data_IF_031031605986
#
_entry.id   IF_031031605986
#
_cell.length_a   1.000
_cell.length_b   1.000
_cell.length_c   1.000
_cell.angle_alpha   90.00
_cell.angle_beta   90.00
_cell.angle_gamma   90.00
#
_symmetry.space_group_name_H-M   'P 1'
#
loop_
_entity.id
_entity.type
_entity.pdbx_description
1 polymer ?
#
# COMPACT_ATOMS: atom_id res chain seq x y z
N UNK A 1 16.95 -14.98 7.83
CA UNK A 1 15.62 -14.47 7.32
C UNK A 1 15.13 -14.22 8.62
N UNK A 2 14.44 -13.23 8.63
CA UNK A 2 13.48 -12.96 9.85
C UNK A 2 12.01 -13.76 9.46
N UNK A 3 11.42 -14.15 11.01
CA UNK A 3 10.41 -14.92 11.19
C UNK A 3 9.12 -14.25 10.71
N UNK A 4 7.91 -14.69 10.08
CA UNK A 4 7.49 -14.08 9.72
C UNK A 4 6.33 -13.07 10.88
N UNK A 5 6.63 -13.69 11.94
CA UNK A 5 6.00 -13.37 13.03
C UNK A 5 6.56 -12.28 13.36
N UNK A 6 8.15 -11.73 13.36
CA UNK A 6 8.61 -10.69 13.73
C UNK A 6 8.52 -9.48 12.16
N UNK A 7 8.77 -10.23 11.36
CA UNK A 7 8.41 -9.21 9.88
C UNK A 7 7.09 -8.39 10.27
N UNK A 8 5.92 -9.70 10.54
CA UNK A 8 4.73 -9.00 10.56
C UNK A 8 4.61 -7.79 12.12
N UNK A 9 5.25 -8.04 13.21
CA UNK A 9 5.31 -7.84 14.19
C UNK A 9 6.18 -6.02 13.62
N UNK A 10 7.08 -5.73 12.87
CA UNK A 10 7.83 -4.29 12.78
C UNK A 10 6.78 -3.73 11.87
N UNK A 11 6.68 -4.16 10.84
CA UNK A 11 5.02 -3.79 10.02
C UNK A 11 4.17 -2.87 10.71
N UNK A 12 3.61 -3.76 11.90
CA UNK A 12 2.44 -3.62 12.51
C UNK A 12 2.84 -2.09 13.63
N UNK A 13 4.29 -1.84 13.67
CA UNK A 13 4.66 -0.76 14.84
C UNK A 13 5.11 0.26 13.76
N UNK A 14 5.19 0.54 12.50
CA UNK A 14 5.12 1.32 12.05
C UNK A 14 3.83 1.86 11.54
N UNK A 15 2.81 1.40 11.89
CA UNK A 15 1.37 1.71 11.78
C UNK A 15 0.79 1.97 12.54
N UNK A 16 1.27 2.15 14.12
CA UNK A 16 0.94 2.97 14.91
C UNK A 16 0.82 4.49 14.90
N UNK A 17 1.62 5.01 13.80
CA UNK A 17 1.49 6.55 13.73
C UNK A 17 1.23 6.52 12.73
N UNK A 18 0.29 5.87 11.86
CA UNK A 18 -0.81 5.58 10.96
C UNK A 18 -1.73 5.64 10.88
N UNK A 19 -2.82 5.35 12.44
CA UNK A 19 -4.10 4.89 12.68
C UNK A 19 -5.10 4.93 11.37
N UNK A 20 -6.23 4.01 11.58
CA UNK A 20 -7.27 4.01 10.49
C UNK A 20 -8.21 4.59 11.31
N UNK A 21 -9.24 4.92 11.55
CA UNK A 21 -10.63 5.70 12.03
C UNK A 21 -11.43 6.59 11.77
N UNK A 22 -12.58 6.68 12.23
CA UNK A 22 -13.23 7.95 11.62
C UNK A 22 -13.25 9.10 11.82
N UNK A 23 -11.65 9.68 13.20
CA UNK A 23 -11.40 10.84 13.51
C UNK A 23 -10.60 11.72 12.49
N UNK A 24 -10.60 12.76 12.51
CA UNK A 24 -10.32 13.85 11.59
C UNK A 24 -8.71 13.59 11.51
N UNK A 25 -7.58 13.60 12.60
CA UNK A 25 -6.57 13.05 12.15
C UNK A 25 -6.60 10.99 11.61
N UNK A 26 -7.34 10.53 12.05
CA UNK A 26 -7.17 8.80 11.16
C UNK A 26 -7.42 9.42 9.22
N UNK A 27 -8.38 10.15 9.39
CA UNK A 27 -8.50 10.38 8.00
C UNK A 27 -7.65 11.13 7.36
N UNK A 28 -6.89 11.85 7.72
CA UNK A 28 -6.00 12.40 7.48
C UNK A 28 -4.37 12.12 7.03
N UNK A 29 -4.02 10.63 7.69
CA UNK A 29 -3.46 10.13 7.75
C UNK A 29 -3.37 9.36 6.09
N UNK A 30 -4.77 9.22 5.37
CA UNK A 30 -5.14 8.37 4.29
C UNK A 30 -5.00 9.51 3.55
N UNK A 31 -5.42 10.73 3.61
CA UNK A 31 -4.77 11.52 2.55
C UNK A 31 -3.77 11.83 2.59
N UNK A 32 -2.62 11.92 3.85
CA UNK A 32 -1.52 12.13 3.22
C UNK A 32 -0.58 11.29 2.80
N UNK A 33 -0.73 9.98 2.52
CA UNK A 33 -0.40 9.01 1.52
C UNK A 33 -0.51 9.35 -0.01
N UNK A 34 -2.18 9.66 -0.53
CA UNK A 34 -2.18 10.18 -1.75
C UNK A 34 -1.48 11.42 -1.73
N UNK A 35 -1.47 12.32 -0.96
CA UNK A 35 -0.71 13.89 -1.07
C UNK A 35 0.71 13.48 -1.36
N UNK A 36 1.58 12.59 -0.75
CA UNK A 36 3.03 12.20 -0.45
C UNK A 36 3.19 11.47 -2.14
N UNK A 37 2.23 10.19 -2.33
CA UNK A 37 1.99 9.57 -3.87
C UNK A 37 2.57 10.70 -5.04
N UNK A 38 1.47 11.65 -5.03
CA UNK A 38 1.14 12.32 -5.78
C UNK A 38 2.13 13.66 -6.16
N UNK A 39 2.72 13.92 -4.90
CA UNK A 39 3.52 15.01 -5.10
C UNK A 39 5.40 14.12 -5.68
N UNK A 40 5.70 12.57 -4.77
CA UNK A 40 6.34 12.50 -5.71
C UNK A 40 6.99 11.32 -6.43
N UNK A 41 5.66 10.89 -6.84
CA UNK A 41 5.34 9.64 -7.84
C UNK A 41 4.40 9.86 -8.59
N UNK A 42 4.54 11.61 -9.67
CA UNK A 42 3.49 11.96 -10.78
C UNK A 42 3.04 11.30 -11.64
N UNK A 43 3.82 10.19 -12.45
CA UNK A 43 3.85 9.66 -13.04
C UNK A 43 2.97 8.57 -12.99
N UNK A 44 2.27 7.84 -11.64
CA UNK A 44 1.64 7.02 -11.18
C UNK A 44 0.09 7.62 -11.26
N UNK A 45 0.09 8.95 -11.51
CA UNK A 45 -1.56 9.51 -11.14
C UNK A 45 -1.86 8.90 -12.46
N UNK A 46 -1.56 8.40 -13.64
CA UNK A 46 -2.26 8.23 -14.61
C UNK A 46 -3.67 6.69 -14.50
N UNK A 47 -2.83 6.41 -13.08
CA UNK A 47 -3.95 5.23 -13.36
C UNK A 47 -5.31 5.58 -12.49
N UNK A 48 -5.54 7.13 -11.99
CA UNK A 48 -6.53 7.84 -11.34
C UNK A 48 -7.32 8.71 -12.26
N UNK A 49 -7.91 7.99 -12.94
CA UNK A 49 -9.13 8.76 -13.72
C UNK A 49 -9.61 9.53 -13.16
N UNK A 50 -9.18 11.01 -14.03
CA UNK A 50 -9.68 12.35 -13.43
C UNK A 50 -9.14 13.32 -12.48
N UNK A 51 -8.24 12.51 -12.20
CA UNK A 51 -7.26 13.05 -11.14
C UNK A 51 -5.88 12.57 -11.97
N UNK A 52 -5.42 12.71 -13.06
CA UNK A 52 -4.06 12.37 -13.46
C UNK A 52 -2.84 13.60 -13.43
N UNK A 53 -3.76 14.78 -12.95
CA UNK A 53 -3.18 16.29 -12.62
C UNK A 53 -3.13 16.47 -11.45
N UNK A 54 -3.99 15.84 -10.27
CA UNK A 54 -3.97 16.37 -9.44
C UNK A 54 -2.91 16.90 -8.45
N UNK A 55 -2.12 17.99 -8.31
CA UNK A 55 -1.66 18.28 -7.17
C UNK A 55 -1.66 17.74 -5.70
N UNK A 56 -0.75 17.61 -4.53
CA UNK A 56 -1.04 17.21 -3.30
C UNK A 56 -1.95 18.19 -2.42
N UNK A 57 -2.56 19.76 -3.14
CA UNK A 57 -3.12 20.47 -2.21
C UNK A 57 -4.79 19.95 -3.14
N UNK A 58 -5.13 19.89 -4.21
CA UNK A 58 -6.08 18.84 -4.65
C UNK A 58 -6.71 17.52 -3.96
N UNK A 59 -5.46 16.82 -3.72
CA UNK A 59 -5.56 15.90 -3.36
C UNK A 59 -6.35 16.03 -1.87
N UNK A 60 -5.60 17.03 -0.69
CA UNK A 60 -6.10 17.26 1.01
C UNK A 60 -7.57 18.03 0.56
N UNK A 61 -8.25 18.58 -0.48
CA UNK A 61 -9.24 18.60 -0.90
C UNK A 61 -10.21 17.83 -1.53
N UNK A 62 -10.10 17.08 -1.61
CA UNK A 62 -10.58 15.93 -2.06
C UNK A 62 -11.41 14.67 -1.17
N UNK A 63 -12.86 14.84 -1.53
CA UNK A 63 -13.63 13.43 -0.60
C UNK A 63 -13.24 12.03 -1.52
N UNK A 64 -13.04 12.12 -2.54
CA UNK A 64 -12.49 10.94 -3.08
C UNK A 64 -11.37 10.03 -2.37
N UNK A 65 -10.10 11.26 -2.82
CA UNK A 65 -9.00 10.82 -1.89
C UNK A 65 -9.06 10.61 -0.11
N UNK A 66 -10.27 11.08 0.73
CA UNK A 66 -10.39 10.86 2.09
C UNK A 66 -10.66 9.34 1.89
N UNK A 67 -11.66 9.40 1.22
CA UNK A 67 -12.15 7.33 0.96
C UNK A 67 -11.46 6.52 0.38
N UNK A 68 -10.66 7.01 -0.47
CA UNK A 68 -9.90 6.31 -0.91
C UNK A 68 -8.32 6.05 -0.34
N UNK A 69 -8.16 7.02 0.27
CA UNK A 69 -7.07 6.77 1.81
C UNK A 69 -7.45 5.96 2.61
N UNK A 70 -8.31 6.02 3.24
CA UNK A 70 -9.06 5.19 4.25
C UNK A 70 -8.80 3.67 3.90
N UNK A 71 -9.42 3.31 2.48
CA UNK A 71 -9.11 1.75 1.89
C UNK A 71 -7.72 1.28 1.80
N UNK A 72 -6.85 2.51 1.33
CA UNK A 72 -5.15 1.91 1.44
C UNK A 72 -4.32 1.60 2.28
N UNK A 73 -4.68 2.38 3.49
CA UNK A 73 -4.55 2.54 4.86
C UNK A 73 -4.89 1.23 5.20
N UNK A 74 -6.18 0.45 5.18
CA UNK A 74 -6.81 -0.62 5.63
C UNK A 74 -6.18 -1.49 5.17
N UNK A 75 -5.80 -1.49 3.51
CA UNK A 75 -5.16 -2.82 3.27
C UNK A 75 -4.04 -2.83 3.20
N UNK A 76 -2.99 -1.72 3.94
CA UNK A 76 -1.86 -1.99 4.22
C UNK A 76 -1.80 -2.67 6.08
N UNK A 77 -2.78 -2.17 6.97
CA UNK A 77 -2.83 -2.70 8.28
C UNK A 77 -3.33 -4.16 7.86
N UNK A 78 -4.05 -4.52 6.99
CA UNK A 78 -4.25 -6.17 7.01
C UNK A 78 -3.74 -7.03 6.21
N UNK A 79 -2.40 -6.53 5.20
CA UNK A 79 -1.50 -6.89 5.33
C UNK A 79 -0.48 -7.19 6.16
N UNK A 80 -0.45 -6.37 7.16
CA UNK A 80 0.88 -6.54 8.33
C UNK A 80 -0.36 -7.32 9.16
N UNK A 81 -1.42 -7.19 9.18
CA UNK A 81 -1.73 -7.85 10.74
C UNK A 81 -1.90 -9.72 10.13
N UNK A 82 -2.53 -10.31 8.85
CA UNK A 82 -2.77 -11.33 8.57
C UNK A 82 -1.25 -11.63 7.67
N UNK A 83 -0.26 -11.15 7.95
CA UNK A 83 1.41 -12.18 7.35
C UNK A 83 1.37 -13.03 8.05
N UNK A 84 1.34 -13.43 9.29
CA UNK A 84 1.81 -14.70 9.67
C UNK A 84 1.26 -15.71 9.73
N UNK A 85 -0.37 -15.52 9.20
CA UNK A 85 -1.56 -16.37 8.55
C UNK A 85 -0.89 -16.38 6.89
N UNK A 86 -0.35 -17.24 6.64
CA UNK A 86 0.28 -16.90 4.61
C UNK A 86 -0.77 -17.48 3.90
N UNK A 87 -2.05 -18.20 4.04
CA UNK A 87 -2.94 -18.57 3.08
C UNK A 87 -4.02 -17.47 2.90
N UNK A 88 -4.10 -16.58 4.51
CA UNK A 88 -5.18 -15.58 4.42
C UNK A 88 -4.22 -14.46 4.27
N UNK A 89 -3.14 -14.18 4.19
CA UNK A 89 -2.07 -13.31 3.08
C UNK A 89 -2.67 -13.16 1.74
N UNK A 90 -2.34 -14.59 1.50
CA UNK A 90 -2.15 -14.93 -0.57
C UNK A 90 -3.60 -14.88 -0.78
N UNK A 91 -4.32 -15.26 0.15
CA UNK A 91 -6.00 -15.05 -0.58
C UNK A 91 -6.32 -13.11 -0.60
N UNK A 92 -5.50 -12.65 0.18
CA UNK A 92 -6.01 -11.19 0.28
C UNK A 92 -5.39 -10.43 -0.80
N UNK A 93 -3.77 -10.82 -0.93
CA UNK A 93 -2.87 -10.70 -2.18
C UNK A 93 -3.73 -10.56 -3.66
N UNK A 94 -4.11 -12.06 -4.13
CA UNK A 94 -5.11 -12.24 -5.24
C UNK A 94 -6.08 -11.24 -4.68
N UNK A 95 -6.83 -11.23 -3.99
CA UNK A 95 -8.48 -10.55 -4.13
C UNK A 95 -8.13 -8.97 -4.09
N UNK A 96 -6.94 -8.87 -3.74
CA UNK A 96 -6.26 -7.44 -4.10
C UNK A 96 -6.31 -7.25 -5.61
N UNK A 97 -5.55 -7.99 -6.49
CA UNK A 97 -5.26 -8.42 -7.83
C UNK A 97 -6.74 -8.43 -8.77
N UNK A 98 -7.53 -8.69 -7.95
CA UNK A 98 -8.50 -9.16 -8.81
C UNK A 98 -9.69 -7.78 -9.08
N UNK A 99 -9.34 -6.89 -7.69
CA UNK A 99 -9.67 -5.34 -7.73
C UNK A 99 -9.57 -4.22 -8.87
N UNK A 100 -8.13 -4.95 -8.55
CA UNK A 100 -7.11 -3.56 -9.66
C UNK A 100 -7.22 -3.78 -11.40
N UNK A 101 -7.89 -5.73 -11.29
CA UNK A 101 -7.34 -5.59 -13.38
C UNK A 101 -7.89 -4.93 -14.13
N UNK A 102 -8.90 -3.78 -13.28
CA UNK A 102 -9.72 -3.14 -14.19
C UNK A 102 -8.71 -1.90 -14.77
N UNK A 103 -7.81 -1.30 -13.77
CA UNK A 103 -6.58 -0.52 -14.04
C UNK A 103 -5.39 -0.86 -15.03
N UNK A 104 -5.58 -2.50 -15.48
CA UNK A 104 -4.63 -2.72 -15.97
C UNK A 104 -3.13 -1.74 -16.26
N UNK A 105 -2.51 -1.86 -14.65
CA UNK A 105 -1.81 -1.57 -13.69
C UNK A 105 -0.52 -2.44 -14.70
N UNK A 106 0.82 -1.24 -15.08
CA UNK A 106 2.01 -2.72 -14.76
C UNK A 106 2.45 -3.79 -13.93
N UNK A 107 2.35 -4.31 -14.24
CA UNK A 107 2.69 -5.55 -12.93
C UNK A 107 4.22 -5.35 -12.12
N UNK A 108 4.86 -4.80 -12.50
CA UNK A 108 5.97 -3.97 -11.49
C UNK A 108 5.42 -3.59 -10.34
N UNK A 109 4.35 -2.70 -10.71
CA UNK A 109 3.90 -1.64 -9.80
C UNK A 109 3.71 -2.44 -8.34
N UNK A 110 3.02 -3.46 -8.40
CA UNK A 110 3.14 -4.57 -7.60
C UNK A 110 4.30 -4.82 -6.32
N UNK A 111 5.28 -4.81 -6.40
CA UNK A 111 6.72 -4.83 -5.63
C UNK A 111 7.29 -2.86 -6.01
N UNK A 112 6.90 -2.70 -6.99
CA UNK A 112 7.57 -0.64 -6.77
C UNK A 112 6.53 -0.24 -5.44
N UNK A 113 4.76 -0.36 -5.05
CA UNK A 113 3.94 0.29 -4.10
C UNK A 113 5.32 -0.02 -2.69
N UNK A 114 5.74 -0.89 -2.55
CA UNK A 114 6.27 -0.92 -0.98
C UNK A 114 7.36 -0.05 -1.02
N UNK A 115 7.84 0.71 -1.83
CA UNK A 115 8.99 1.87 -1.67
C UNK A 115 7.87 2.96 -1.80
N UNK A 116 7.20 3.09 -2.22
CA UNK A 116 6.36 4.58 -2.23
C UNK A 116 5.56 4.40 -1.01
N UNK A 117 5.09 3.14 -0.44
CA UNK A 117 4.93 3.28 1.27
C UNK A 117 5.26 3.53 2.41
N UNK A 118 6.87 3.11 2.37
CA UNK A 118 7.81 2.97 3.10
C UNK A 118 8.21 4.98 2.71
N UNK A 119 8.64 5.26 2.01
CA UNK A 119 8.55 7.02 1.81
C UNK A 119 7.61 7.42 2.77
N UNK A 120 6.23 7.24 2.27
CA UNK A 120 5.16 7.74 3.06
C UNK A 120 5.61 7.65 4.24
N UNK A 121 5.66 6.28 4.90
CA UNK A 121 6.33 6.20 6.54
C UNK A 121 7.23 6.69 7.06
N UNK A 122 8.07 7.30 6.22
CA UNK A 122 9.23 8.28 6.61
C UNK A 122 8.52 9.99 7.23
N UNK A 123 7.33 9.83 6.09
CA UNK A 123 7.41 11.16 7.06
C UNK A 123 6.36 11.24 8.08
N UNK A 124 6.05 10.10 8.63
CA UNK A 124 5.20 9.87 10.03
C UNK A 124 6.05 9.65 10.72
N UNK A 125 7.37 9.08 10.73
CA UNK A 125 7.89 8.76 12.01
C UNK A 125 9.60 7.75 11.22
N UNK A 126 10.49 7.72 12.31
CA UNK A 126 11.66 7.31 11.76
C UNK A 126 11.73 5.68 11.46
N UNK A 127 11.35 5.73 10.28
CA UNK A 127 11.69 4.21 10.09
C UNK A 127 13.10 3.46 9.81
N UNK A 128 13.24 2.32 10.86
CA UNK A 128 14.44 1.94 10.70
C UNK A 128 15.06 1.04 9.54
N UNK A 129 15.81 0.62 9.33
CA UNK A 129 16.72 -0.56 8.41
C UNK A 129 15.60 -1.54 8.57
N UNK A 130 15.94 -1.67 9.73
CA UNK A 130 14.65 -3.86 10.05
C UNK A 130 13.35 -3.37 9.52
N UNK A 131 12.75 -2.58 9.67
CA UNK A 131 11.01 -1.59 9.41
C UNK A 131 11.11 -1.83 7.94
N UNK A 132 12.13 -1.33 7.15
CA UNK A 132 12.13 -1.10 5.49
C UNK A 132 12.70 -2.53 5.31
N UNK A 133 13.04 -3.51 5.79
CA UNK A 133 13.44 -4.90 5.72
C UNK A 133 12.05 -5.44 5.52
N UNK A 134 11.36 -5.21 6.76
CA UNK A 134 10.53 -6.20 7.14
C UNK A 134 9.07 -5.95 5.77
N UNK A 135 9.06 -4.47 5.63
CA UNK A 135 8.08 -3.51 4.56
C UNK A 135 8.60 -4.66 3.21
N UNK A 136 9.86 -4.41 3.02
CA UNK A 136 10.65 -5.27 1.49
C UNK A 136 10.31 -6.43 1.56
N UNK A 137 10.48 -7.33 2.87
CA UNK A 137 10.46 -8.94 2.66
C UNK A 137 8.99 -9.35 2.32
N UNK A 138 7.90 -8.43 3.07
CA UNK A 138 6.58 -8.41 2.94
C UNK A 138 6.11 -8.62 1.98
N UNK A 139 6.02 -7.17 1.38
CA UNK A 139 6.10 -6.75 -0.36
C UNK A 139 6.84 -7.43 -1.53
N UNK A 140 7.82 -8.28 -1.30
CA UNK A 140 8.19 -9.88 -1.98
C UNK A 140 7.33 -10.35 -1.95
N UNK A 141 6.78 -10.84 -0.97
CA UNK A 141 5.63 -12.20 -0.46
C UNK A 141 4.20 -11.75 -1.21
N UNK A 142 4.16 -10.69 -1.46
CA UNK A 142 2.93 -10.22 -1.43
C UNK A 142 3.13 -9.77 -3.16
N UNK A 143 3.77 -9.56 -4.14
CA UNK A 143 4.17 -9.16 -5.15
C UNK A 143 4.49 -10.61 -6.06
N UNK A 144 4.96 -11.57 -5.37
CA UNK A 144 5.21 -13.30 -5.62
C UNK A 144 3.88 -13.51 -6.09
N UNK A 145 2.94 -13.66 -5.10
CA UNK A 145 1.96 -13.65 -5.13
C UNK A 145 0.38 -13.28 -6.20
N UNK A 146 0.99 -12.11 -6.49
CA UNK A 146 0.40 -11.41 -7.23
C UNK A 146 0.56 -11.90 -8.65
N UNK A 147 1.98 -11.76 -8.92
CA UNK A 147 2.52 -11.73 -10.57
C UNK A 147 1.64 -13.59 -10.64
N UNK A 148 2.03 -13.99 -9.77
CA UNK A 148 1.58 -15.65 -10.40
C UNK A 148 -0.10 -16.05 -10.07
N UNK A 149 -0.52 -15.34 -9.28
CA UNK A 149 -2.70 -15.03 -9.84
C UNK A 149 -2.38 -14.18 -10.84
N UNK A 150 -2.09 -13.13 -11.28
CA UNK A 150 -2.01 -13.12 -13.21
C UNK A 150 -1.41 -14.00 -13.72
N UNK A 151 -0.78 -14.43 -13.75
CA UNK A 151 0.06 -15.42 -14.46
C UNK A 151 -1.50 -16.57 -14.69
N UNK A 152 -2.13 -16.88 -13.36
CA UNK A 152 -2.86 -18.15 -13.63
C UNK A 152 -4.25 -17.51 -14.24
N UNK A 153 -4.73 -16.17 -14.60
CA UNK A 153 -5.87 -15.50 -14.80
C UNK A 153 -5.56 -15.14 -16.14
N UNK A 154 -4.28 -15.46 -16.80
CA UNK A 154 -3.70 -15.27 -18.48
C UNK A 154 -3.33 -13.52 -18.49
N UNK A 155 -3.07 -12.68 -17.44
CA UNK A 155 -2.64 -11.57 -17.26
C UNK A 155 -1.08 -11.32 -17.52
N UNK A 156 -1.16 -10.21 -18.09
CA UNK A 156 0.34 -9.53 -17.48
C UNK A 156 0.94 -9.42 -16.61
N UNK A 157 1.76 -10.26 -16.22
CA UNK A 157 3.13 -10.40 -15.07
C UNK A 157 4.24 -10.49 -15.44
#
# INVERSE_FOLDING_TARGET
MSSRAEIAKLCKETLDNCKIGTGAPELQHGKDFYKFMFGNFPDLRVYFKGAEKFTPDDVQKSERFEKQGQRILLACHILANTFEDDMTFKAYARETVNRHRQFKMDPALWNAFFAVFIGYLETKMKVTDEMKKAWTDLGKVFSDECLDHLKNLGLPH
#
